data_IF_801226052383
#
_entry.id   IF_801226052383
#
_cell.length_a   1.000
_cell.length_b   1.000
_cell.length_c   1.000
_cell.angle_alpha   90.00
_cell.angle_beta   90.00
_cell.angle_gamma   90.00
#
_symmetry.space_group_name_H-M   'P 1'
#
loop_
_entity.id
_entity.type
_entity.pdbx_description
1 polymer ?
#
# COMPACT_ATOMS: atom_id res chain seq x y z
N UNK A 1 12.66 13.84 6.58
CA UNK A 1 11.95 13.20 7.14
C UNK A 1 10.49 13.82 7.24
N UNK A 2 10.18 14.90 7.91
CA UNK A 2 9.13 15.35 7.42
C UNK A 2 8.38 15.70 5.81
N UNK A 3 9.04 16.16 4.78
CA UNK A 3 8.66 15.71 3.55
C UNK A 3 8.25 14.42 3.41
N UNK A 4 8.64 13.22 3.76
CA UNK A 4 8.17 11.67 3.57
C UNK A 4 6.98 11.47 4.72
N UNK A 5 6.64 11.98 5.77
CA UNK A 5 5.86 12.02 6.75
C UNK A 5 4.69 12.51 5.92
N UNK A 6 4.96 13.55 5.48
CA UNK A 6 3.71 14.36 4.83
C UNK A 6 3.03 13.71 3.09
N UNK A 7 4.20 13.06 2.52
CA UNK A 7 3.79 12.26 1.41
C UNK A 7 3.23 11.22 1.34
N UNK A 8 3.34 10.09 2.76
CA UNK A 8 3.44 8.61 3.25
C UNK A 8 1.78 8.79 3.74
N UNK A 9 1.53 9.85 4.07
CA UNK A 9 0.26 9.96 4.96
C UNK A 9 -1.30 9.25 4.43
N UNK A 10 -2.20 8.52 5.24
CA UNK A 10 -3.40 8.58 4.83
C UNK A 10 -4.04 10.02 4.66
N UNK A 11 -5.17 9.81 3.49
CA UNK A 11 -6.14 10.98 3.18
C UNK A 11 -7.04 11.03 4.24
N UNK A 12 -7.30 9.78 4.77
CA UNK A 12 -8.33 9.56 6.14
C UNK A 12 -7.28 9.84 7.33
N UNK A 13 -8.05 11.19 7.98
CA UNK A 13 -7.03 11.08 9.72
C UNK A 13 -7.94 9.90 10.27
N UNK A 14 -6.94 9.87 11.18
CA UNK A 14 -7.44 8.85 12.50
C UNK A 14 -8.09 7.66 12.42
N UNK A 15 -7.92 6.83 11.22
CA UNK A 15 -7.77 5.21 10.69
C UNK A 15 -6.74 4.29 11.82
N UNK A 16 -7.28 3.20 11.96
CA UNK A 16 -6.81 1.82 12.58
C UNK A 16 -5.51 1.57 11.84
N UNK A 17 -4.32 1.23 12.51
CA UNK A 17 -3.43 0.55 11.59
C UNK A 17 -3.24 -0.06 10.72
N UNK A 18 -2.89 -0.09 9.66
CA UNK A 18 -2.78 -1.23 8.86
C UNK A 18 -3.72 -0.65 8.00
N UNK A 19 -4.42 0.27 8.50
CA UNK A 19 -5.83 0.72 7.03
C UNK A 19 -5.23 1.05 5.80
N UNK A 20 -4.37 1.98 5.50
CA UNK A 20 -3.64 2.21 4.58
C UNK A 20 -3.22 0.73 3.38
N UNK A 21 -3.04 -0.11 4.20
CA UNK A 21 -2.16 -0.98 3.59
C UNK A 21 -3.02 -2.09 2.94
N UNK A 22 -4.28 -2.27 4.19
CA UNK A 22 -5.20 -3.20 3.87
C UNK A 22 -6.19 -2.50 2.46
N UNK A 23 -6.01 -1.17 2.25
CA UNK A 23 -7.09 -0.53 1.07
C UNK A 23 -6.46 -0.76 -0.12
N UNK A 24 -4.88 -0.96 -0.32
CA UNK A 24 -4.10 -1.33 -1.23
C UNK A 24 -3.94 -2.62 -1.53
N UNK A 25 -4.02 -3.16 -1.01
CA UNK A 25 -3.47 -4.73 -0.56
C UNK A 25 -3.11 -5.30 -1.79
N UNK A 26 -4.17 -5.88 -2.54
CA UNK A 26 -4.23 -6.39 -3.70
C UNK A 26 -3.13 -5.54 -4.73
N UNK A 27 -2.93 -4.68 -5.04
CA UNK A 27 -1.45 -3.96 -5.79
C UNK A 27 -0.62 -3.87 -4.72
N UNK A 28 -0.55 -3.91 -3.71
CA UNK A 28 0.57 -3.72 -2.75
C UNK A 28 1.30 -5.47 -3.09
N UNK A 29 0.96 -6.55 -2.59
CA UNK A 29 0.96 -8.03 -3.06
C UNK A 29 1.65 -8.06 -4.50
N UNK A 30 1.30 -7.66 -5.42
CA UNK A 30 1.68 -7.96 -7.15
C UNK A 30 3.02 -7.03 -6.46
N UNK A 31 3.28 -5.48 -6.62
CA UNK A 31 3.82 -4.38 -6.77
C UNK A 31 5.55 -5.07 -5.43
N UNK A 32 5.01 -5.24 -3.89
CA UNK A 32 6.33 -5.64 -3.61
C UNK A 32 6.78 -6.72 -3.91
N UNK A 33 6.11 -8.08 -3.88
CA UNK A 33 6.26 -9.18 -4.39
C UNK A 33 7.10 -9.41 -5.31
N UNK A 34 6.72 -8.60 -6.69
CA UNK A 34 7.36 -9.01 -7.88
C UNK A 34 8.73 -7.81 -7.67
N UNK A 35 8.42 -6.66 -7.23
CA UNK A 35 9.96 -5.69 -7.31
C UNK A 35 10.82 -6.05 -6.35
N UNK A 36 10.34 -6.68 -5.34
CA UNK A 36 11.59 -7.45 -4.26
C UNK A 36 12.50 -8.95 -4.77
N UNK A 37 11.43 -9.50 -5.69
CA UNK A 37 11.80 -10.11 -5.98
C UNK A 37 12.76 -10.24 -7.22
N UNK A 38 12.51 -9.24 -8.08
CA UNK A 38 13.61 -8.97 -9.20
C UNK A 38 14.67 -8.42 -8.83
N UNK A 39 15.05 -7.73 -7.70
CA UNK A 39 16.71 -7.35 -6.71
C UNK A 39 17.28 -8.59 -6.38
N UNK A 40 16.61 -9.54 -6.23
CA UNK A 40 16.81 -11.07 -6.22
C UNK A 40 17.60 -11.82 -7.54
N UNK A 41 16.81 -11.25 -8.90
CA UNK A 41 17.38 -11.93 -10.18
C UNK A 41 16.24 -12.16 -10.49
N UNK A 42 15.27 -12.42 -9.65
CA UNK A 42 13.67 -13.30 -10.32
C UNK A 42 13.29 -12.53 -11.62
N UNK A 43 12.77 -13.51 -12.88
CA UNK A 43 12.52 -12.84 -13.81
C UNK A 43 11.44 -12.59 -14.36
N UNK A 44 9.93 -12.55 -13.63
CA UNK A 44 8.66 -12.95 -13.55
C UNK A 44 8.64 -11.47 -14.28
N UNK A 45 7.63 -11.06 -14.74
CA UNK A 45 7.17 -9.89 -14.94
C UNK A 45 6.20 -9.35 -14.20
N UNK A 46 5.92 -8.40 -14.44
CA UNK A 46 4.77 -7.60 -13.19
C UNK A 46 3.22 -8.11 -13.57
N UNK A 47 3.03 -8.40 -14.77
CA UNK A 47 1.57 -8.95 -15.41
C UNK A 47 1.46 -10.52 -14.82
N UNK A 48 2.63 -11.45 -15.63
CA UNK A 48 2.73 -12.96 -15.03
C UNK A 48 3.06 -12.62 -13.25
N UNK A 49 3.25 -12.06 -12.29
CA UNK A 49 3.10 -11.94 -10.94
C UNK A 49 1.52 -11.34 -10.14
N UNK A 50 1.25 -10.84 -11.42
CA UNK A 50 0.01 -10.37 -10.79
C UNK A 50 -1.45 -11.79 -11.36
N UNK A 51 -0.82 -12.34 -12.80
CA UNK A 51 -1.41 -13.59 -13.00
C UNK A 51 -1.34 -14.82 -12.10
N UNK A 52 0.14 -14.59 -11.45
CA UNK A 52 0.38 -16.23 -10.10
C UNK A 52 -0.45 -15.73 -8.82
N UNK A 53 -0.41 -14.08 -8.32
CA UNK A 53 -0.90 -13.77 -7.20
C UNK A 53 -3.08 -13.94 -7.27
N UNK A 54 -3.35 -13.32 -8.61
CA UNK A 54 -4.46 -13.33 -8.59
C UNK A 54 -5.33 -14.63 -8.76
N UNK A 55 -4.74 -15.62 -9.41
CA UNK A 55 -5.35 -16.94 -10.48
C UNK A 55 -4.54 -17.83 -10.37
N UNK A 56 -3.37 -17.78 -9.20
CA UNK A 56 -2.28 -19.23 -9.20
C UNK A 56 -1.85 -19.60 -10.45
N UNK A 57 -1.69 -18.90 -11.84
CA UNK A 57 -1.50 -19.36 -12.52
C UNK A 57 0.16 -18.82 -12.88
N UNK A 58 0.88 -20.45 -13.11
CA UNK A 58 2.62 -19.89 -13.01
C UNK A 58 2.74 -19.89 -14.33
N UNK A 59 3.48 -18.75 -14.69
CA UNK A 59 4.10 -18.19 -15.93
C UNK A 59 4.85 -19.14 -16.38
N UNK A 60 4.96 -19.23 -18.17
CA UNK A 60 5.34 -20.44 -18.81
C UNK A 60 6.92 -20.17 -18.81
N UNK A 61 8.04 -20.91 -18.78
CA UNK A 61 9.60 -20.78 -19.21
C UNK A 61 9.62 -20.30 -17.12
N UNK A 62 9.07 -20.33 -16.43
CA UNK A 62 9.39 -19.77 -15.29
C UNK A 62 9.62 -21.09 -14.56
N UNK A 63 10.73 -21.05 -14.22
CA UNK A 63 11.37 -22.29 -12.77
C UNK A 63 10.66 -22.06 -11.51
N UNK A 64 10.42 -23.49 -10.60
CA UNK A 64 9.87 -23.60 -9.38
C UNK A 64 9.97 -22.38 -8.03
N UNK A 65 12.01 -22.54 -8.49
CA UNK A 65 12.21 -21.35 -7.70
C UNK A 65 11.47 -20.10 -7.43
N UNK A 66 11.71 -19.54 -8.36
CA UNK A 66 11.33 -17.71 -9.27
C UNK A 66 9.68 -18.03 -8.36
N UNK A 67 9.04 -18.90 -8.95
CA UNK A 67 7.22 -19.07 -8.52
C UNK A 67 7.21 -18.95 -7.13
N UNK A 68 7.91 -20.16 -6.51
CA UNK A 68 7.93 -19.85 -4.65
C UNK A 68 8.26 -18.70 -4.38
N UNK A 69 9.45 -18.06 -5.01
CA UNK A 69 9.76 -16.95 -4.30
C UNK A 69 8.86 -15.29 -4.11
N UNK A 70 7.92 -15.42 -5.37
CA UNK A 70 6.75 -14.69 -5.41
C UNK A 70 5.62 -15.04 -4.42
N UNK A 71 5.13 -16.53 -4.34
CA UNK A 71 4.14 -16.95 -3.24
C UNK A 71 4.58 -16.75 -1.67
N UNK A 72 6.16 -17.08 -1.85
CA UNK A 72 6.47 -16.52 -0.30
C UNK A 72 6.73 -14.86 -0.02
N UNK A 73 6.48 -14.09 -0.79
CA UNK A 73 6.40 -12.75 -0.28
C UNK A 73 4.93 -12.24 -0.36
N UNK A 74 4.18 -12.75 -0.76
CA UNK A 74 2.40 -13.28 -1.02
C UNK A 74 2.59 -12.66 0.44
N UNK A 75 2.60 -14.23 1.08
CA UNK A 75 2.36 -14.87 2.44
C UNK A 75 3.22 -14.06 3.18
N UNK A 76 4.39 -13.43 3.29
CA UNK A 76 4.74 -12.56 4.66
C UNK A 76 4.15 -11.24 4.43
N UNK A 77 3.63 -10.25 3.35
CA UNK A 77 3.07 -9.26 3.33
C UNK A 77 1.82 -9.37 4.06
N UNK A 78 1.04 -10.79 3.63
CA UNK A 78 -0.31 -11.05 4.13
C UNK A 78 -0.10 -11.00 5.78
N UNK A 79 0.75 -11.51 5.94
CA UNK A 79 1.09 -11.69 7.48
C UNK A 79 0.95 -10.55 8.45
N UNK A 80 1.83 -9.26 7.67
CA UNK A 80 2.10 -7.96 8.05
C UNK A 80 0.85 -7.20 8.42
N UNK A 81 0.04 -7.28 7.25
CA UNK A 81 -1.36 -6.38 7.03
C UNK A 81 -2.34 -7.18 7.86
N UNK A 82 -2.38 -8.09 7.88
CA UNK A 82 -3.76 -8.68 8.14
C UNK A 82 -3.65 -8.68 9.98
N UNK A 83 -2.40 -8.84 10.60
CA UNK A 83 -2.28 -8.59 12.18
C UNK A 83 -1.38 -7.68 11.73
N UNK A 84 -1.43 -6.29 12.11
CA UNK A 84 -0.87 -5.40 11.60
C UNK A 84 -0.18 -4.96 13.27
N UNK A 85 -1.62 -5.13 14.58
CA UNK A 85 -1.18 -5.15 15.84
C UNK A 85 0.06 -6.04 16.27
N UNK A 86 -0.20 -7.63 15.82
CA UNK A 86 0.91 -8.39 16.40
C UNK A 86 2.21 -7.96 15.45
N UNK A 87 2.00 -7.45 13.97
CA UNK A 87 3.61 -7.22 13.09
C UNK A 87 4.22 -5.65 14.00
N UNK A 88 4.89 -6.25 15.33
CA UNK A 88 5.58 -5.46 15.60
C UNK A 88 7.25 -5.60 15.63
N UNK A 89 8.09 -4.79 15.66
CA UNK A 89 9.86 -4.60 15.35
C UNK A 89 9.85 -5.76 16.55
N UNK A 90 10.27 -6.80 16.32
CA UNK A 90 10.85 -8.44 17.51
C UNK A 90 11.31 -9.10 16.91
N UNK A 91 12.31 -9.78 17.37
CA UNK A 91 13.12 -11.49 16.93
C UNK A 91 12.35 -12.29 16.23
N UNK A 92 10.87 -12.17 17.07
CA UNK A 92 9.96 -13.55 16.83
C UNK A 92 9.26 -12.63 15.52
N UNK A 93 9.20 -11.72 15.48
CA UNK A 93 8.41 -11.58 13.75
C UNK A 93 9.75 -10.74 12.68
N UNK A 94 10.97 -10.98 12.85
CA UNK A 94 11.71 -11.12 12.42
C UNK A 94 12.15 -12.51 11.60
N UNK A 95 11.95 -13.15 12.64
CA UNK A 95 12.16 -14.23 12.26
C UNK A 95 10.88 -15.38 11.81
N UNK A 96 9.77 -15.28 12.17
CA UNK A 96 8.39 -15.25 11.21
C UNK A 96 9.02 -15.07 9.99
N UNK A 97 9.32 -13.78 9.65
CA UNK A 97 9.29 -12.94 8.05
C UNK A 97 10.25 -14.12 7.27
N UNK A 98 11.64 -14.13 8.06
CA UNK A 98 12.45 -15.16 7.03
C UNK A 98 11.78 -16.32 7.10
N UNK A 99 11.21 -17.49 7.94
CA UNK A 99 10.69 -18.53 7.65
C UNK A 99 9.42 -18.28 6.98
N UNK A 100 8.73 -17.63 6.33
CA UNK A 100 7.59 -17.07 5.13
C UNK A 100 8.36 -17.08 3.93
N UNK A 101 9.62 -16.26 3.90
CA UNK A 101 10.21 -16.16 2.79
C UNK A 101 11.43 -17.02 1.94
N UNK A 102 11.59 -17.75 3.41
CA UNK A 102 12.61 -19.09 3.07
C UNK A 102 12.09 -20.53 2.58
N UNK A 103 10.38 -20.32 2.56
CA UNK A 103 9.51 -21.62 3.02
C UNK A 103 9.79 -21.94 1.15
N UNK A 104 10.31 -23.40 1.28
CA UNK A 104 10.77 -24.76 -0.32
C UNK A 104 11.97 -23.47 -0.95
N UNK A 105 12.73 -22.83 -0.21
CA UNK A 105 14.05 -22.10 -0.75
C UNK A 105 15.22 -22.64 -0.56
N UNK A 106 15.05 -22.86 0.49
CA UNK A 106 16.14 -23.33 1.58
C UNK A 106 17.03 -24.86 1.23
N UNK A 107 18.55 -24.79 0.82
CA UNK A 107 18.63 -26.29 0.87
C UNK A 107 18.35 -27.68 2.09
N UNK A 108 18.39 -26.58 3.39
CA UNK A 108 18.34 -27.58 4.56
C UNK A 108 16.38 -27.08 4.48
N UNK A 109 14.95 -27.22 4.91
CA UNK A 109 14.20 -26.60 5.12
C UNK A 109 14.43 -26.66 7.20
N UNK A 110 15.24 -27.19 7.70
CA UNK A 110 15.27 -27.27 8.69
C UNK A 110 15.70 -25.36 9.44
N UNK A 111 16.15 -24.94 8.12
CA UNK A 111 16.75 -23.40 8.50
C UNK A 111 16.40 -22.50 8.39
N UNK A 112 14.79 -22.64 7.79
CA UNK A 112 13.63 -21.26 8.05
C UNK A 112 13.21 -21.36 8.99
N UNK A 113 13.34 -19.88 9.40
CA UNK A 113 12.80 -19.41 10.83
C UNK A 113 13.72 -19.62 11.81
N UNK A 114 15.40 -19.80 11.05
CA UNK A 114 16.17 -20.35 12.11
C UNK A 114 17.49 -19.20 11.91
N UNK A 115 17.93 -18.46 13.33
CA UNK A 115 19.43 -18.12 12.94
C UNK A 115 20.84 -19.30 12.51
N UNK A 116 21.26 -18.30 11.59
CA UNK A 116 22.32 -19.21 11.54
C UNK A 116 23.49 -20.04 12.71
N UNK A 117 23.84 -21.13 12.38
CA UNK A 117 25.39 -21.56 12.83
C UNK A 117 26.21 -21.86 12.30
N UNK A 118 26.03 -21.41 11.16
CA UNK A 118 26.95 -21.71 10.01
C UNK A 118 27.90 -20.17 9.71
N UNK A 119 29.10 -20.24 9.33
CA UNK A 119 29.87 -18.84 9.16
C UNK A 119 29.08 -19.15 7.04
N UNK A 120 28.75 -17.68 6.51
CA UNK A 120 28.53 -17.85 5.17
C UNK A 120 29.43 -16.72 4.55
N UNK A 121 29.21 -16.27 3.51
CA UNK A 121 29.62 -15.47 2.30
C UNK A 121 28.89 -14.61 1.53
N UNK A 122 28.80 -13.76 1.72
CA UNK A 122 27.92 -12.82 0.97
C UNK A 122 28.46 -12.80 -0.59
N UNK A 123 27.77 -12.82 -1.70
CA UNK A 123 28.10 -13.17 -3.19
C UNK A 123 28.55 -11.28 -3.49
N UNK A 124 29.65 -11.86 -4.22
CA UNK A 124 29.95 -9.95 -4.84
C UNK A 124 30.28 -9.16 -3.78
N UNK A 125 30.88 -9.68 -2.55
CA UNK A 125 31.54 -8.76 -1.60
C UNK A 125 32.54 -9.13 -0.44
N UNK A 126 33.53 -8.47 -0.61
CA UNK A 126 34.50 -9.67 0.73
C UNK A 126 34.30 -9.10 1.75
N UNK A 127 33.24 -8.97 2.12
CA UNK A 127 32.45 -8.74 3.69
C UNK A 127 32.69 -9.76 4.55
N UNK A 128 32.87 -10.31 5.01
CA UNK A 128 32.82 -11.59 5.86
C UNK A 128 32.24 -11.19 7.44
N UNK A 129 30.73 -11.70 7.05
CA UNK A 129 29.84 -11.33 8.57
C UNK A 129 29.75 -12.12 9.71
N UNK A 130 29.46 -11.77 11.07
CA UNK A 130 29.85 -12.44 11.97
C UNK A 130 29.85 -13.76 11.53
N UNK A 131 30.69 -14.65 12.69
CA UNK A 131 31.02 -16.08 12.02
C UNK A 131 30.45 -17.05 13.20
N UNK A 132 30.63 -16.44 15.24
CA UNK A 132 30.32 -17.25 15.77
C UNK A 132 29.04 -16.96 16.04
N UNK A 133 28.25 -18.29 16.66
CA UNK A 133 26.80 -18.38 16.39
C UNK A 133 26.31 -17.64 17.55
N UNK A 134 27.08 -17.87 18.86
CA UNK A 134 26.59 -17.43 19.84
C UNK A 134 26.70 -15.43 19.72
N UNK A 135 28.01 -14.74 19.53
CA UNK A 135 27.50 -13.99 19.37
C UNK A 135 27.15 -13.09 18.30
N UNK A 136 26.47 -14.06 17.21
CA UNK A 136 25.46 -13.57 16.27
C UNK A 136 23.96 -13.20 17.02
N UNK A 137 23.81 -14.21 17.89
CA UNK A 137 22.25 -14.38 18.26
C UNK A 137 22.49 -13.16 19.19
N UNK A 138 23.34 -12.85 20.02
CA UNK A 138 23.01 -11.92 20.95
C UNK A 138 23.38 -10.12 20.28
N UNK A 139 24.15 -10.11 18.93
CA UNK A 139 23.80 -9.00 18.04
C UNK A 139 22.53 -8.90 17.47
N UNK A 140 22.37 -10.12 16.96
CA UNK A 140 20.50 -10.18 16.62
C UNK A 140 19.66 -9.72 17.25
N UNK A 141 19.78 -10.02 19.07
CA UNK A 141 18.98 -9.57 20.15
C UNK A 141 19.06 -8.24 20.07
N UNK A 142 20.69 -7.26 20.08
CA UNK A 142 21.00 -6.04 19.89
C UNK A 142 20.22 -5.21 19.57
N UNK A 143 20.43 -5.51 18.14
CA UNK A 143 19.81 -4.83 16.75
C UNK A 143 18.29 -4.69 16.69
N UNK A 144 18.16 -5.81 16.89
CA UNK A 144 16.20 -5.44 16.60
C UNK A 144 15.76 -5.40 18.63
N UNK A 145 16.32 -4.94 19.18
CA UNK A 145 15.95 -4.19 20.30
C UNK A 145 16.13 -2.79 19.95
N UNK A 146 17.10 -2.12 19.68
CA UNK A 146 17.47 -1.01 19.34
C UNK A 146 16.75 -0.47 18.18
N UNK A 147 16.48 -1.41 17.28
CA UNK A 147 15.33 -0.82 16.12
C UNK A 147 14.12 -0.80 16.68
N UNK A 148 13.65 -1.61 17.80
CA UNK A 148 12.24 -1.07 18.30
C UNK A 148 12.23 -0.22 19.02
N UNK A 149 13.14 0.32 19.64
CA UNK A 149 13.58 2.01 20.21
C UNK A 149 12.85 3.20 19.64
N UNK A 150 13.14 2.96 18.43
CA UNK A 150 13.35 4.38 17.18
C UNK A 150 12.03 4.16 17.06
N UNK A 151 11.57 5.59 17.21
CA UNK A 151 10.24 6.38 17.54
C UNK A 151 9.88 6.53 15.94
N UNK A 152 10.94 7.25 15.48
CA UNK A 152 10.87 7.73 13.96
C UNK A 152 10.50 6.65 13.06
N UNK A 153 9.06 6.30 12.01
CA UNK A 153 9.12 5.25 11.35
C UNK A 153 10.03 4.99 9.95
N UNK A 154 10.42 6.30 9.82
CA UNK A 154 11.17 6.03 8.64
C UNK A 154 12.82 5.80 9.03
N UNK A 155 13.38 6.39 10.21
CA UNK A 155 14.21 5.70 10.86
C UNK A 155 14.63 4.56 11.01
N UNK A 156 13.54 4.16 11.55
CA UNK A 156 12.64 2.02 12.30
C UNK A 156 13.28 1.85 11.09
N UNK A 157 12.39 2.09 9.83
CA UNK A 157 12.58 1.10 8.66
C UNK A 157 14.18 1.52 8.17
N UNK A 158 14.55 2.41 7.75
CA UNK A 158 16.13 2.65 7.52
C UNK A 158 16.88 1.72 8.16
N UNK A 159 17.03 1.88 9.70
CA UNK A 159 18.00 0.85 10.50
C UNK A 159 17.49 -0.32 10.22
N UNK A 160 16.59 -0.86 9.89
CA UNK A 160 16.17 -2.40 9.99
C UNK A 160 16.97 -2.68 8.29
N UNK A 161 16.62 -1.80 7.38
CA UNK A 161 17.23 -2.02 5.70
C UNK A 161 18.64 -1.79 5.73
N UNK A 162 19.49 -1.25 6.81
CA UNK A 162 20.89 -1.61 7.13
C UNK A 162 21.65 -2.28 7.63
N UNK A 163 21.35 -2.63 9.09
CA UNK A 163 22.04 -3.57 9.86
C UNK A 163 21.20 -5.38 9.90
N UNK A 164 19.79 -5.42 9.18
CA UNK A 164 19.59 -6.90 9.26
C UNK A 164 20.78 -7.48 8.18
N UNK A 165 20.61 -6.84 6.82
CA UNK A 165 21.35 -7.16 5.77
C UNK A 165 23.04 -7.18 5.93
N UNK A 166 23.76 -6.17 7.25
CA UNK A 166 24.51 -6.48 7.38
C UNK A 166 25.03 -7.06 8.41
N UNK A 167 24.53 -7.54 9.45
CA UNK A 167 24.48 -8.43 10.66
C UNK A 167 24.39 -10.17 10.12
N UNK A 168 23.50 -10.34 8.62
CA UNK A 168 23.39 -11.65 8.32
C UNK A 168 22.78 -12.66 8.88
N UNK A 169 22.30 -12.75 9.83
CA UNK A 169 21.35 -13.54 11.11
C UNK A 169 20.84 -15.01 10.53
N UNK A 170 20.93 -14.78 9.02
CA UNK A 170 19.82 -15.78 8.41
C UNK A 170 20.98 -16.31 7.65
N UNK A 171 20.99 -17.32 7.08
CA UNK A 171 21.82 -18.50 5.99
C UNK A 171 21.85 -18.03 4.47
N UNK A 172 20.64 -17.22 3.97
CA UNK A 172 20.32 -16.99 3.22
C UNK A 172 18.93 -15.60 3.46
N UNK A 173 18.32 -15.36 2.61
CA UNK A 173 17.09 -14.29 2.37
C UNK A 173 17.47 -13.34 2.95
N UNK A 174 17.99 -12.57 3.31
CA UNK A 174 18.54 -11.35 4.77
C UNK A 174 18.04 -10.21 4.33
N UNK A 175 18.17 -10.22 2.59
CA UNK A 175 18.13 -8.86 1.98
C UNK A 175 16.56 -8.57 2.13
N UNK A 176 15.79 -9.83 1.65
CA UNK A 176 14.06 -9.94 1.58
C UNK A 176 13.86 -9.33 2.87
N UNK A 177 14.09 -10.13 4.16
CA UNK A 177 14.07 -10.07 5.16
C UNK A 177 13.77 -8.31 5.47
N UNK A 178 14.84 -7.76 4.88
CA UNK A 178 14.76 -6.29 5.78
C UNK A 178 14.16 -5.31 4.91
N UNK A 179 13.63 -5.50 3.77
CA UNK A 179 12.60 -4.69 2.97
C UNK A 179 11.63 -5.34 3.74
N UNK A 180 11.35 -6.52 3.54
CA UNK A 180 9.54 -6.63 3.75
C UNK A 180 9.74 -6.07 5.74
N UNK A 181 10.67 -6.07 6.83
CA UNK A 181 10.36 -5.27 7.89
C UNK A 181 10.70 -3.94 7.84
N UNK A 182 11.55 -3.57 6.87
CA UNK A 182 10.91 -1.75 6.61
C UNK A 182 9.63 -1.43 6.85
N UNK A 183 8.60 -2.41 6.22
CA UNK A 183 7.38 -2.03 5.81
C UNK A 183 6.69 -2.38 7.39
N UNK A 184 7.14 -2.60 8.66
CA UNK A 184 6.47 -2.97 9.83
C UNK A 184 5.83 -1.79 9.98
N UNK A 185 6.87 -0.51 9.97
CA UNK A 185 6.50 0.97 10.85
C UNK A 185 5.65 1.85 10.36
N UNK A 186 5.83 1.34 8.61
CA UNK A 186 4.75 1.96 8.39
C UNK A 186 3.45 1.09 8.21
N UNK A 187 3.17 0.33 7.99
CA UNK A 187 1.59 -0.14 8.07
C UNK A 187 1.25 0.10 9.57
N UNK A 188 2.23 0.04 10.84
CA UNK A 188 1.82 0.08 12.06
C UNK A 188 1.64 1.74 12.09
N UNK A 189 2.00 2.65 11.47
CA UNK A 189 1.50 4.18 11.89
C UNK A 189 0.96 4.35 10.26
N UNK A 190 0.25 3.55 9.74
CA UNK A 190 -0.95 3.97 8.99
C UNK A 190 -0.11 4.32 7.58
N UNK A 191 1.02 4.77 7.12
CA UNK A 191 1.70 5.40 6.61
C UNK A 191 2.01 4.46 4.94
N UNK A 192 1.95 5.40 4.43
CA UNK A 192 2.14 4.36 2.63
C UNK A 192 3.47 3.12 3.04
N UNK A 193 3.08 2.29 2.12
CA UNK A 193 4.25 0.76 2.62
C UNK A 193 5.30 1.26 1.25
N UNK A 194 6.25 0.94 1.19
CA UNK A 194 7.35 0.83 0.62
C UNK A 194 7.33 -0.27 -0.31
N UNK A 195 7.05 -0.45 -0.99
CA UNK A 195 7.39 -1.39 -2.29
C UNK A 195 8.54 -1.57 -3.46
N UNK A 196 9.22 -0.88 -3.38
CA UNK A 196 10.54 -1.04 -4.14
C UNK A 196 10.06 -0.73 -5.62
N UNK A 197 9.40 -0.73 -6.27
CA UNK A 197 8.54 -0.46 -7.70
C UNK A 197 9.71 0.60 -8.31
N UNK A 198 10.44 0.31 -9.53
CA UNK A 198 11.36 1.03 -10.49
C UNK A 198 12.56 1.00 -9.80
N UNK A 199 12.82 0.45 -8.48
CA UNK A 199 14.42 0.54 -8.06
C UNK A 199 15.20 -0.11 -9.03
N UNK A 200 16.62 0.61 -9.73
CA UNK A 200 17.21 -0.48 -10.45
C UNK A 200 18.08 -1.59 -9.57
N UNK A 201 18.32 -2.37 -9.89
CA UNK A 201 18.89 -3.48 -9.31
C UNK A 201 20.19 -3.12 -9.30
N UNK A 202 20.77 -2.91 -10.09
CA UNK A 202 22.11 -2.31 -9.62
C UNK A 202 22.57 -1.09 -8.64
N UNK A 203 21.86 -0.19 -8.91
CA UNK A 203 21.67 0.98 -7.75
C UNK A 203 21.40 0.38 -6.01
N UNK A 204 20.64 -0.48 -6.36
CA UNK A 204 20.43 -1.40 -5.11
C UNK A 204 21.41 -2.47 -4.60
N UNK A 205 22.49 -2.98 -5.52
CA UNK A 205 23.79 -3.68 -5.16
C UNK A 205 24.67 -2.86 -4.99
N UNK A 206 25.13 -1.56 -5.53
CA UNK A 206 26.08 -0.74 -5.24
C UNK A 206 25.87 -0.21 -3.95
N UNK A 207 24.41 0.25 -3.54
CA UNK A 207 24.41 1.12 -2.21
C UNK A 207 24.40 -0.38 -0.87
N UNK A 208 24.34 -1.43 -1.12
CA UNK A 208 24.58 -2.20 -0.34
C UNK A 208 25.83 -3.04 -0.35
N UNK A 209 26.91 -3.19 -1.15
CA UNK A 209 28.22 -3.36 -1.33
C UNK A 209 28.48 -1.65 -0.45
N UNK A 210 28.08 -0.80 -0.45
CA UNK A 210 28.66 0.59 0.35
C UNK A 210 28.42 0.45 1.97
N UNK A 211 27.16 -0.18 1.87
CA UNK A 211 26.57 -0.51 3.44
C UNK A 211 28.18 -1.96 3.86
N UNK A 212 28.17 -2.82 2.83
CA UNK A 212 28.96 -3.74 3.25
C UNK A 212 30.66 -3.54 3.67
N UNK A 213 30.95 -2.83 2.77
CA UNK A 213 32.58 -3.01 2.84
C UNK A 213 33.00 -1.64 3.09
N UNK A 214 32.26 -0.49 2.96
CA UNK A 214 32.49 0.67 3.39
C UNK A 214 32.08 1.45 4.87
N UNK A 215 31.16 0.85 5.24
CA UNK A 215 29.81 1.38 6.35
C UNK A 215 29.98 2.63 5.83
N UNK A 216 29.44 2.94 4.57
CA UNK A 216 28.31 3.72 4.64
C UNK A 216 27.16 3.69 4.08
N UNK A 217 26.12 4.62 4.26
CA UNK A 217 24.62 4.53 4.13
C UNK A 217 24.00 5.14 3.17
N UNK A 218 24.83 6.32 2.59
CA UNK A 218 24.41 7.21 1.95
C UNK A 218 23.51 6.99 0.81
N UNK A 219 24.05 5.98 -0.29
CA UNK A 219 23.55 5.87 -1.78
C UNK A 219 22.55 4.70 -1.27
N UNK A 220 22.44 4.26 -0.02
CA UNK A 220 21.64 3.24 0.53
C UNK A 220 19.93 4.20 1.02
N UNK A 221 19.83 4.98 1.71
CA UNK A 221 19.80 6.52 2.07
C UNK A 221 18.67 6.45 1.08
N UNK A 222 19.49 6.71 -0.12
CA UNK A 222 19.34 7.89 -1.37
C UNK A 222 17.88 7.07 -2.15
N UNK A 223 18.27 5.63 -2.10
CA UNK A 223 17.53 4.67 -2.89
C UNK A 223 16.61 4.60 -2.18
N UNK A 224 16.52 4.04 -0.79
CA UNK A 224 15.24 4.22 0.20
C UNK A 224 14.46 5.32 -0.15
N UNK A 225 14.95 6.39 0.21
CA UNK A 225 14.17 8.07 -0.09
C UNK A 225 13.30 8.00 -1.42
N UNK A 226 14.12 8.33 -2.27
CA UNK A 226 13.17 7.61 -3.81
C UNK A 226 12.35 6.62 -4.24
N UNK A 227 12.68 5.06 -3.39
CA UNK A 227 11.58 4.15 -3.86
C UNK A 227 10.33 4.47 -2.80
N UNK A 228 10.49 4.98 -1.61
CA UNK A 228 9.63 5.90 -0.87
C UNK A 228 8.64 6.82 -1.77
N UNK A 229 9.09 7.88 -2.13
CA UNK A 229 8.62 8.41 -3.05
C UNK A 229 7.97 8.45 -4.15
N UNK A 230 8.67 7.39 -4.66
CA UNK A 230 7.82 6.12 -6.15
C UNK A 230 6.28 5.48 -5.55
N UNK A 231 6.78 4.81 -4.01
CA UNK A 231 5.52 4.19 -3.76
C UNK A 231 4.53 4.50 -2.98
N UNK A 232 4.62 6.27 -3.03
CA UNK A 232 3.92 7.04 -2.48
C UNK A 232 3.16 7.49 -3.89
N UNK A 233 3.66 8.26 -4.85
CA UNK A 233 3.00 8.45 -5.72
C UNK A 233 1.76 7.68 -6.56
N UNK A 234 2.78 6.12 -6.44
CA UNK A 234 1.75 5.10 -6.81
C UNK A 234 0.45 5.05 -5.97
N UNK A 235 0.09 4.80 -5.08
CA UNK A 235 -0.52 4.26 -3.59
C UNK A 235 -1.21 5.11 -3.33
N UNK A 236 -0.95 6.86 -3.26
CA UNK A 236 -1.80 7.65 -3.17
C UNK A 236 -3.11 8.04 -3.83
N UNK A 237 -2.36 7.79 -5.11
CA UNK A 237 -3.64 7.79 -6.77
C UNK A 237 -4.16 6.40 -6.43
N UNK A 238 -3.55 5.35 -6.11
CA UNK A 238 -5.01 4.11 -6.05
C UNK A 238 -6.01 4.51 -5.11
N UNK A 239 -5.41 4.99 -3.72
CA UNK A 239 -6.26 5.12 -2.71
C UNK A 239 -7.39 6.64 -2.91
N UNK A 240 -7.12 7.36 -3.65
CA UNK A 240 -7.54 8.38 -3.91
C UNK A 240 -8.94 7.98 -4.83
N UNK A 241 -8.16 6.89 -5.49
CA UNK A 241 -9.13 6.29 -6.96
C UNK A 241 -10.73 5.23 -6.29
N UNK A 242 -9.93 4.99 -4.71
CA UNK A 242 -11.08 3.95 -3.87
C UNK A 242 -12.43 5.17 -2.95
N UNK A 243 -12.68 5.67 -3.12
CA UNK A 243 -13.95 7.05 -2.79
C UNK A 243 -14.59 5.74 -2.28
N UNK A 244 -14.93 5.21 -0.80
CA UNK A 244 -16.03 4.53 -0.79
C UNK A 244 -17.46 4.73 -0.71
N UNK A 245 -18.40 3.92 -1.42
CA UNK A 245 -19.28 3.93 -1.66
C UNK A 245 -20.13 5.07 -0.54
N UNK A 246 -20.62 6.43 -0.92
CA UNK A 246 -21.53 7.14 -0.11
C UNK A 246 -22.57 6.55 0.31
N UNK A 247 -22.35 5.77 1.72
CA UNK A 247 -23.85 4.90 2.28
C UNK A 247 -24.80 5.72 2.08
N UNK A 248 -24.72 6.95 1.82
CA UNK A 248 -26.48 7.89 1.87
C UNK A 248 -26.52 7.60 0.80
N UNK A 249 -25.64 7.69 0.00
CA UNK A 249 -26.09 7.51 -1.80
C UNK A 249 -26.52 6.25 -1.67
N UNK A 250 -26.15 5.74 -1.61
CA UNK A 250 -26.83 3.52 -1.31
C UNK A 250 -28.06 3.48 -1.03
N UNK A 251 -28.25 4.17 0.34
CA UNK A 251 -29.24 3.80 0.97
C UNK A 251 -30.35 3.90 0.51
N UNK A 252 -30.51 5.88 -0.17
CA UNK A 252 -31.40 6.80 -0.69
C UNK A 252 -30.94 6.27 -2.11
N UNK A 253 -30.35 5.29 -2.87
CA UNK A 253 -29.78 6.04 -4.68
C UNK A 253 -31.38 5.85 -5.36
N UNK A 254 -32.46 5.02 -5.08
CA UNK A 254 -33.58 5.52 -5.78
C UNK A 254 -34.10 6.53 -5.48
N UNK A 255 -34.29 7.27 -4.70
CA UNK A 255 -35.27 8.23 -3.73
C UNK A 255 -33.91 9.76 -4.70
N UNK A 256 -32.90 9.65 -4.50
CA UNK A 256 -31.65 10.16 -5.16
C UNK A 256 -32.15 10.71 -6.71
N UNK A 257 -32.09 9.74 -7.29
CA UNK A 257 -32.40 9.91 -8.73
C UNK A 257 -34.21 10.25 -9.01
N UNK A 258 -35.43 9.89 -8.05
CA UNK A 258 -36.30 10.56 -8.19
C UNK A 258 -36.38 12.44 -8.22
N UNK A 259 -35.55 12.62 -7.16
CA UNK A 259 -35.56 13.74 -6.17
C UNK A 259 -34.80 14.92 -7.64
N UNK A 260 -34.17 14.19 -8.05
CA UNK A 260 -32.85 15.02 -9.28
C UNK A 260 -33.48 15.35 -10.17
N UNK A 261 -34.61 13.84 -10.89
CA UNK A 261 -35.03 14.06 -12.22
C UNK A 261 -36.57 15.13 -11.80
N UNK A 262 -37.40 15.14 -10.70
CA UNK A 262 -38.01 16.57 -10.47
C UNK A 262 -38.00 17.35 -10.15
N UNK A 263 -36.51 17.79 -10.03
CA UNK A 263 -36.34 19.16 -9.79
C UNK A 263 -36.19 19.46 -11.02
N UNK A 264 -35.16 18.55 -12.03
CA UNK A 264 -34.75 19.03 -13.45
C UNK A 264 -36.12 19.57 -14.13
N UNK A 265 -37.33 18.73 -14.37
CA UNK A 265 -38.58 18.62 -14.56
C UNK A 265 -39.17 19.58 -14.27
N UNK A 266 -39.16 20.48 -12.68
CA UNK A 266 -39.69 21.89 -12.66
C UNK A 266 -39.62 22.89 -12.97
N UNK A 267 -38.37 22.82 -13.72
CA UNK A 267 -37.64 24.02 -14.06
C UNK A 267 -37.35 25.24 -12.89
N UNK A 268 -37.61 24.91 -11.98
CA UNK A 268 -37.30 26.03 -10.22
C UNK A 268 -35.48 25.79 -10.44
N UNK A 269 -35.81 27.44 -9.80
CA UNK A 269 -34.32 27.63 -9.62
C UNK A 269 -33.52 26.47 -8.14
N UNK A 270 -32.04 26.10 -8.98
CA UNK A 270 -31.33 25.01 -8.11
C UNK A 270 -31.01 26.26 -6.48
N UNK A 271 -31.97 25.69 -5.27
CA UNK A 271 -31.40 26.05 -4.31
C UNK A 271 -31.71 25.31 -2.91
N UNK A 272 -31.32 25.20 -1.84
CA UNK A 272 -32.07 24.59 -0.40
C UNK A 272 -33.11 24.07 -0.24
N UNK A 273 -34.05 25.54 -0.50
CA UNK A 273 -35.64 25.81 -0.96
C UNK A 273 -36.20 24.49 -1.79
N UNK A 274 -35.62 24.68 -2.81
CA UNK A 274 -36.33 24.07 -3.93
C UNK A 274 -36.58 22.53 -3.66
N UNK A 275 -34.81 22.03 -3.14
CA UNK A 275 -34.75 20.64 -3.39
C UNK A 275 -35.34 20.17 -2.18
N UNK A 276 -35.38 20.92 -0.91
CA UNK A 276 -36.25 20.19 0.16
C UNK A 276 -37.42 20.55 0.14
N UNK A 277 -38.18 21.18 -0.49
CA UNK A 277 -39.63 20.94 -0.89
C UNK A 277 -40.21 19.65 -1.67
N UNK A 278 -39.13 19.24 -2.47
CA UNK A 278 -38.92 18.10 -2.99
C UNK A 278 -38.82 16.81 -2.33
N UNK A 279 -38.30 16.89 -1.16
CA UNK A 279 -38.07 15.92 -0.29
C UNK A 279 -39.17 14.88 0.02
N UNK A 280 -39.15 13.76 -0.25
CA UNK A 280 -40.14 12.55 0.24
C UNK A 280 -39.76 12.27 1.70
N UNK A 281 -41.22 11.74 2.00
CA UNK A 281 -40.90 11.69 3.55
C UNK A 281 -40.64 10.03 4.54
N UNK A 282 -39.61 9.88 3.16
CA UNK A 282 -38.51 8.26 3.15
C UNK A 282 -37.41 8.67 3.36
N UNK A 283 -36.69 10.23 3.28
CA UNK A 283 -35.77 10.33 3.94
C UNK A 283 -35.62 11.01 5.29
N UNK A 284 -34.80 9.93 6.33
CA UNK A 284 -34.71 10.14 7.64
C UNK A 284 -34.94 11.51 8.05
N UNK A 285 -35.50 12.47 8.94
CA UNK A 285 -35.51 13.66 9.47
C UNK A 285 -33.54 14.11 9.51
N UNK A 286 -33.06 13.03 10.16
CA UNK A 286 -31.43 13.42 10.27
C UNK A 286 -30.69 13.33 9.58
N UNK A 287 -30.73 12.72 8.29
CA UNK A 287 -30.29 12.93 6.86
C UNK A 287 -30.83 13.41 6.09
N UNK A 288 -31.98 14.38 6.56
CA UNK A 288 -32.29 15.42 5.40
C UNK A 288 -31.61 16.85 4.73
N UNK A 289 -30.03 16.89 5.70
CA UNK A 289 -29.34 18.14 5.38
C UNK A 289 -28.01 17.69 4.52
N UNK A 290 -28.15 16.55 4.42
CA UNK A 290 -27.08 15.49 4.20
C UNK A 290 -26.95 15.13 2.90
N UNK A 291 -28.43 14.89 2.92
CA UNK A 291 -29.12 14.81 1.42
C UNK A 291 -29.75 15.59 0.37
N UNK A 292 -29.99 16.74 1.03
CA UNK A 292 -30.17 17.62 0.33
C UNK A 292 -28.64 18.32 -0.23
N UNK A 293 -27.58 18.47 0.52
CA UNK A 293 -26.44 18.64 0.00
C UNK A 293 -25.94 17.84 -1.15
N UNK A 294 -25.93 16.47 -1.04
CA UNK A 294 -25.44 15.42 -1.74
C UNK A 294 -26.21 15.63 -3.19
N UNK A 295 -28.03 16.16 -2.96
CA UNK A 295 -28.54 16.43 -4.27
C UNK A 295 -28.12 17.77 -5.04
N UNK A 296 -27.69 18.57 -4.45
CA UNK A 296 -27.41 20.07 -4.90
C UNK A 296 -26.06 19.63 -5.80
N UNK A 297 -25.00 18.79 -5.01
CA UNK A 297 -23.88 18.42 -5.47
C UNK A 297 -24.00 17.69 -6.62
N UNK A 298 -24.80 16.32 -6.99
CA UNK A 298 -24.93 15.80 -8.10
C UNK A 298 -25.92 16.60 -9.51
N UNK A 299 -26.64 17.91 -8.86
CA UNK A 299 -27.29 18.72 -9.75
C UNK A 299 -26.24 19.78 -10.47
N UNK A 300 -25.41 20.17 -9.18
CA UNK A 300 -23.85 20.73 -10.02
C UNK A 300 -23.12 20.14 -10.93
N UNK A 301 -22.84 18.96 -10.76
CA UNK A 301 -22.21 17.92 -11.64
C UNK A 301 -23.02 17.28 -12.90
N UNK A 302 -24.31 17.77 -13.32
CA UNK A 302 -25.11 17.12 -14.38
C UNK A 302 -24.72 17.48 -15.54
N UNK A 303 -24.46 16.54 -16.26
CA UNK A 303 -24.30 16.85 -18.15
C UNK A 303 -24.78 16.01 -18.42
N UNK A 304 -24.94 16.17 -19.98
CA UNK A 304 -25.85 14.59 -21.24
C UNK A 304 -24.94 13.60 -21.14
N UNK A 305 -23.72 13.27 -20.70
CA UNK A 305 -23.09 11.70 -20.25
C UNK A 305 -23.74 10.81 -19.35
N UNK A 306 -24.28 11.85 -18.35
CA UNK A 306 -24.32 11.26 -17.13
C UNK A 306 -25.89 11.40 -16.71
N UNK A 307 -26.83 12.41 -17.01
CA UNK A 307 -28.32 12.76 -17.04
C UNK A 307 -28.98 10.88 -16.76
N UNK A 308 -28.78 10.32 -17.89
CA UNK A 308 -29.44 8.81 -17.67
C UNK A 308 -29.19 7.99 -16.69
N UNK A 309 -28.09 8.13 -15.55
CA UNK A 309 -28.22 7.90 -14.04
C UNK A 309 -29.23 8.15 -13.50
N UNK A 310 -30.25 9.29 -13.80
CA UNK A 310 -30.92 9.98 -12.84
C UNK A 310 -32.29 9.63 -13.99
N UNK A 311 -32.19 9.13 -14.59
CA UNK A 311 -33.92 8.64 -15.72
C UNK A 311 -34.08 9.93 -16.42
N UNK A 312 -33.29 10.91 -17.22
CA UNK A 312 -33.38 12.30 -17.70
C UNK A 312 -33.35 11.91 -18.86
N UNK A 313 -33.81 12.19 -19.84
CA UNK A 313 -32.85 12.33 -21.81
C UNK A 313 -32.20 13.56 -21.88
N UNK A 314 -31.52 13.67 -23.01
CA UNK A 314 -30.42 14.34 -23.30
C UNK A 314 -31.28 16.02 -23.49
N UNK A 315 -32.47 15.71 -23.80
CA UNK A 315 -33.22 17.00 -24.48
C UNK A 315 -33.74 17.46 -23.14
N UNK A 316 -34.54 16.95 -22.13
CA UNK A 316 -34.86 17.28 -20.98
C UNK A 316 -34.03 18.21 -19.81
N UNK A 317 -32.44 17.94 -19.83
CA UNK A 317 -31.36 18.58 -19.51
C UNK A 317 -31.14 20.01 -20.20
N UNK A 318 -31.02 19.60 -21.52
CA UNK A 318 -30.96 21.06 -22.53
C UNK A 318 -31.99 22.03 -21.96
N UNK A 319 -33.05 21.90 -21.92
CA UNK A 319 -33.73 22.50 -21.53
C UNK A 319 -33.98 23.24 -20.38
N UNK A 320 -33.74 22.56 -19.14
CA UNK A 320 -33.42 22.90 -18.00
C UNK A 320 -32.46 23.98 -18.19
N UNK A 321 -31.06 23.37 -18.69
CA UNK A 321 -30.03 24.36 -18.44
C UNK A 321 -30.37 25.80 -19.03
N UNK A 322 -30.70 25.95 -20.36
CA UNK A 322 -31.04 27.14 -20.67
C UNK A 322 -32.12 27.81 -19.82
N UNK A 323 -33.30 27.49 -19.17
CA UNK A 323 -33.75 27.92 -18.41
C UNK A 323 -33.03 28.55 -16.74
N UNK A 324 -32.06 27.48 -16.54
CA UNK A 324 -31.47 28.03 -15.02
C UNK A 324 -30.03 29.27 -15.92
N UNK A 325 -29.86 29.50 -16.72
CA UNK A 325 -29.09 30.43 -17.48
C UNK A 325 -29.66 31.87 -17.85
N UNK A 326 -30.82 31.80 -17.92
CA UNK A 326 -31.86 32.95 -18.02
C UNK A 326 -33.13 33.58 -17.01
N UNK A 327 -32.44 32.95 -15.76
CA UNK A 327 -33.18 33.70 -14.38
C UNK A 327 -32.10 34.18 -13.92
N UNK A 328 -31.62 35.94 -14.27
CA UNK A 328 -31.11 36.48 -13.25
C UNK A 328 -31.22 36.06 -11.56
N UNK A 329 -30.11 35.92 -11.06
CA UNK A 329 -29.76 36.20 -9.68
C UNK A 329 -30.60 37.57 -9.53
N UNK A 330 -31.56 38.04 -8.42
CA UNK A 330 -32.07 38.81 -7.47
C UNK A 330 -31.88 38.24 -6.18
#
# INVERSE_FOLDING_TARGET
>A
REQLHALGRSPAEQTPAGTFARDILNRLLIDLSWASSQLEGNTYSRLDTARLIEFGQVAEGKDAFETQMILNHKQAIEFLVHSPEQAVVSQDTIVALHALLSDGLMPDPAMCGRIRSRAIEIGGSVYLPVALPQRLEELFGIVVGMAAEIEDPFEQAFFLMVHLPYLQPFEDVNKRVSRLAANIPFIRHNLCPLSFIDVPQQAYVDAMIGVYELNQVDLLRDVFVWAYERSCQQYVAVQQSLVPPDILRLRYRQVLGDVIAAVVRSGQPVNKASVNAMLPGSVQPEDREHFTQLVLKELAGLHAGNAVRFGLRPLELAGWKQEQTQSPCD
#
